data_IF_516045337661
#
_entry.id   IF_516045337661
#
_cell.length_a   1.000
_cell.length_b   1.000
_cell.length_c   1.000
_cell.angle_alpha   90.00
_cell.angle_beta   90.00
_cell.angle_gamma   90.00
#
_symmetry.space_group_name_H-M   'P 1'
#
loop_
_entity.id
_entity.type
_entity.pdbx_description
1 polymer ?
#
# COMPACT_ATOMS: atom_id res chain seq x y z
N UNK A 1 15.17 2.78 -9.88
CA UNK A 1 14.77 1.19 -8.53
C UNK A 1 13.10 2.14 -8.67
N UNK A 2 13.19 0.50 -8.44
CA UNK A 2 11.41 0.39 -8.52
C UNK A 2 11.18 0.30 -7.06
N UNK A 3 9.94 0.43 -6.61
CA UNK A 3 9.53 0.39 -5.25
C UNK A 3 9.04 -1.29 -5.32
N UNK A 4 8.85 -2.10 -4.76
CA UNK A 4 7.91 -3.31 -4.21
C UNK A 4 6.95 -2.98 -3.27
N UNK A 5 5.27 -3.16 -4.08
CA UNK A 5 4.02 -2.84 -2.68
C UNK A 5 3.64 -3.82 -3.01
N UNK A 6 3.02 -4.25 -1.79
CA UNK A 6 2.10 -5.52 -1.44
C UNK A 6 0.54 -5.17 -1.21
N UNK A 7 -0.10 -5.94 -2.16
CA UNK A 7 -1.48 -5.35 -1.46
C UNK A 7 -2.05 -6.57 -1.63
N UNK A 8 -2.76 -6.13 -0.37
CA UNK A 8 -3.42 -7.82 0.35
C UNK A 8 -5.29 -7.16 0.48
N UNK A 9 -6.24 -7.52 -0.21
CA UNK A 9 -7.54 -7.58 -0.55
C UNK A 9 -7.65 -9.08 -0.84
N UNK A 10 -9.06 -9.41 0.25
CA UNK A 10 -9.65 -10.64 -0.01
C UNK A 10 -10.20 -10.60 -1.82
N UNK A 11 -10.59 -9.52 -2.30
CA UNK A 11 -11.44 -9.65 -3.54
C UNK A 11 -10.31 -9.30 -5.20
N UNK A 12 -10.07 -10.47 -5.52
CA UNK A 12 -9.55 -10.24 -6.80
C UNK A 12 -9.55 -8.76 -7.96
N UNK A 13 -10.95 -8.68 -7.80
CA UNK A 13 -11.23 -7.66 -8.88
C UNK A 13 -10.71 -6.54 -7.75
N UNK A 14 -11.21 -6.38 -6.72
CA UNK A 14 -10.56 -4.77 -5.82
C UNK A 14 -8.99 -4.89 -5.88
N UNK A 15 -8.13 -6.21 -6.08
CA UNK A 15 -6.63 -5.92 -5.75
C UNK A 15 -6.38 -5.49 -7.54
N UNK A 16 -7.25 -5.61 -8.82
CA UNK A 16 -6.66 -4.97 -10.19
C UNK A 16 -7.12 -3.97 -10.10
N UNK A 17 -8.25 -3.30 -9.43
CA UNK A 17 -8.54 -1.64 -9.38
C UNK A 17 -7.39 -0.96 -8.51
N UNK A 18 -7.05 -1.86 -7.74
CA UNK A 18 -6.04 -0.96 -6.43
C UNK A 18 -4.51 -1.05 -7.85
N UNK A 19 -4.01 -2.13 -8.37
CA UNK A 19 -3.01 -2.10 -8.98
C UNK A 19 -3.36 -1.15 -10.39
N UNK A 20 -4.41 -0.69 -11.18
CA UNK A 20 -4.64 0.18 -12.25
C UNK A 20 -4.05 1.55 -11.55
N UNK A 21 -4.98 1.51 -10.40
CA UNK A 21 -4.97 3.16 -9.52
C UNK A 21 -3.70 3.57 -9.43
N UNK A 22 -2.44 2.58 -8.81
CA UNK A 22 -1.33 2.63 -8.58
C UNK A 22 -0.51 3.33 -10.04
N UNK A 23 -0.74 2.23 -11.20
CA UNK A 23 0.11 2.64 -12.10
C UNK A 23 -0.70 4.07 -12.96
N UNK A 24 -1.72 4.49 -12.76
CA UNK A 24 -2.26 5.62 -12.87
C UNK A 24 -1.53 6.74 -12.21
N UNK A 25 -1.51 6.48 -11.03
CA UNK A 25 -0.44 7.06 -10.19
C UNK A 25 0.60 7.35 -10.59
N UNK A 26 1.45 6.63 -11.17
CA UNK A 26 3.13 6.99 -11.45
C UNK A 26 3.49 5.58 -11.00
N UNK A 27 2.72 4.49 -10.83
CA UNK A 27 3.60 3.80 -9.91
C UNK A 27 3.93 2.90 -10.55
N UNK A 28 3.75 2.41 -12.37
CA UNK A 28 3.52 1.45 -13.00
C UNK A 28 5.02 0.52 -13.32
N UNK A 29 6.34 1.01 -13.10
CA UNK A 29 7.39 0.17 -12.29
C UNK A 29 7.48 -0.51 -11.50
N UNK A 30 6.87 0.12 -10.37
CA UNK A 30 6.58 -0.60 -8.97
C UNK A 30 6.30 -2.05 -9.02
N UNK A 31 6.92 -3.11 -7.99
CA UNK A 31 6.65 -4.60 -8.46
C UNK A 31 5.63 -4.33 -7.51
N UNK A 32 4.21 -5.12 -8.01
CA UNK A 32 3.60 -5.23 -7.63
C UNK A 32 2.83 -6.76 -6.70
N UNK A 33 3.19 -6.88 -5.57
CA UNK A 33 2.59 -8.23 -4.94
C UNK A 33 1.00 -8.32 -4.91
N UNK A 34 0.68 -9.65 -4.40
CA UNK A 34 -0.88 -9.65 -4.18
C UNK A 34 -1.18 -10.83 -3.01
N UNK A 35 -1.94 -10.66 -1.99
CA UNK A 35 -2.01 -11.11 -1.45
C UNK A 35 -4.17 -11.40 -1.17
N UNK A 36 -4.45 -12.70 -0.76
CA UNK A 36 -6.07 -13.03 -0.66
C UNK A 36 -6.25 -12.59 1.09
N UNK A 37 -5.02 -12.72 2.08
CA UNK A 37 -5.39 -12.38 3.31
C UNK A 37 -4.25 -12.09 3.71
N UNK A 38 -4.26 -11.90 5.66
CA UNK A 38 -3.16 -11.53 6.42
C UNK A 38 -2.28 -12.37 6.56
N UNK A 39 -2.65 -13.89 6.41
CA UNK A 39 -1.75 -15.17 6.41
C UNK A 39 -0.42 -14.98 5.32
N UNK A 40 -1.67 -15.19 3.93
CA UNK A 40 -0.30 -14.88 2.99
C UNK A 40 0.17 -13.94 2.63
N UNK A 41 -0.24 -12.29 3.14
CA UNK A 41 0.61 -11.25 3.13
C UNK A 41 1.99 -11.71 3.86
N UNK A 42 2.23 -12.07 5.18
CA UNK A 42 2.99 -12.44 6.19
C UNK A 42 3.91 -13.63 5.39
N UNK A 43 3.38 -14.24 4.64
CA UNK A 43 4.08 -15.48 4.01
C UNK A 43 5.30 -14.61 3.22
N UNK A 44 4.78 -13.97 2.14
CA UNK A 44 5.43 -12.83 1.18
C UNK A 44 6.29 -11.95 1.70
N UNK A 45 6.03 -11.30 2.60
CA UNK A 45 7.04 -10.52 3.33
C UNK A 45 7.91 -10.81 4.05
N UNK A 46 8.25 -12.05 4.24
CA UNK A 46 8.90 -12.62 4.67
C UNK A 46 10.15 -13.23 3.45
N UNK A 47 9.46 -13.23 2.62
CA UNK A 47 10.48 -13.72 1.46
C UNK A 47 10.68 -13.03 -0.22
N UNK A 48 10.71 -11.39 0.47
CA UNK A 48 10.23 -10.70 -0.40
C UNK A 48 10.52 -9.25 0.27
N UNK A 49 11.13 -8.12 -0.86
CA UNK A 49 11.53 -7.60 0.15
C UNK A 49 10.18 -6.21 -0.25
N UNK A 50 9.56 -5.77 0.73
CA UNK A 50 8.24 -4.70 0.67
C UNK A 50 9.02 -3.60 1.31
N UNK A 51 8.36 -2.54 0.17
CA UNK A 51 8.66 -1.03 0.67
C UNK A 51 7.33 -0.93 1.14
N UNK A 52 6.05 -1.18 0.75
CA UNK A 52 4.72 -0.46 1.13
C UNK A 52 3.65 -1.58 1.33
N UNK A 53 2.83 -1.61 2.55
CA UNK A 53 1.61 -2.42 2.50
C UNK A 53 0.33 -1.16 2.47
N UNK A 54 -0.31 -2.07 1.05
CA UNK A 54 -1.97 -1.14 0.74
C UNK A 54 -2.58 -2.41 1.41
N UNK A 55 -3.69 -2.21 2.50
CA UNK A 55 -4.24 -3.54 2.82
C UNK A 55 -5.58 -3.41 3.39
N UNK A 56 -6.75 -4.10 2.79
CA UNK A 56 -7.69 -3.58 2.91
C UNK A 56 -8.20 -4.36 4.65
N UNK A 57 -9.64 -3.87 5.11
CA UNK A 57 -9.97 -3.97 6.55
C UNK A 57 -10.33 -5.34 6.83
N UNK A 58 -11.82 -5.58 5.92
CA UNK A 58 -12.37 -6.92 5.81
C UNK A 58 -11.94 -8.10 5.12
N UNK A 59 -10.84 -8.64 5.96
CA UNK A 59 -10.53 -10.14 5.50
C UNK A 59 -10.70 -11.11 5.74
N UNK A 60 -10.70 -12.23 5.06
CA UNK A 60 -10.96 -13.51 6.20
C UNK A 60 -9.21 -14.35 6.64
N UNK A 61 -9.66 -15.00 8.06
CA UNK A 61 -8.24 -15.49 8.53
C UNK A 61 -7.75 -14.48 9.50
N UNK A 62 -7.42 -13.18 8.88
CA UNK A 62 -6.03 -12.88 9.83
C UNK A 62 -6.72 -11.42 9.22
N UNK A 63 -7.75 -10.15 9.56
CA UNK A 63 -8.38 -9.07 8.95
C UNK A 63 -7.26 -8.19 9.20
N UNK A 64 -7.20 -7.09 8.87
CA UNK A 64 -6.74 -5.33 8.84
C UNK A 64 -5.83 -5.41 9.63
N UNK A 65 -6.78 -5.24 10.82
CA UNK A 65 -6.20 -4.52 12.00
C UNK A 65 -5.18 -5.46 12.76
N UNK A 66 -5.63 -6.90 12.63
CA UNK A 66 -4.99 -8.19 13.21
C UNK A 66 -3.74 -8.09 12.31
N UNK A 67 -3.56 -7.89 10.95
CA UNK A 67 -2.64 -7.93 10.18
C UNK A 67 -1.32 -6.85 10.23
N UNK A 68 -1.79 -5.47 10.64
CA UNK A 68 -0.91 -4.30 11.04
C UNK A 68 -0.37 -4.45 12.23
N UNK A 69 -1.08 -5.20 13.47
CA UNK A 69 -0.62 -6.02 14.74
C UNK A 69 0.61 -6.91 14.13
N UNK A 70 0.30 -7.54 13.60
CA UNK A 70 1.21 -8.99 13.15
C UNK A 70 2.54 -8.27 12.26
N UNK A 71 2.47 -7.45 11.76
CA UNK A 71 3.97 -6.48 11.03
C UNK A 71 4.59 -6.04 11.86
N UNK A 72 3.53 -5.28 12.90
CA UNK A 72 4.66 -4.48 13.85
C UNK A 72 5.65 -5.33 14.84
N UNK A 73 4.97 -6.32 15.57
CA UNK A 73 5.91 -7.51 15.63
C UNK A 73 7.00 -7.83 15.25
N UNK A 74 7.23 -8.04 14.35
CA UNK A 74 8.45 -8.40 13.48
C UNK A 74 8.80 -7.33 12.95
N UNK A 75 10.33 -7.70 13.58
CA UNK A 75 11.70 -6.94 13.90
C UNK A 75 11.83 -6.51 12.23
N UNK A 76 11.58 -7.66 11.40
CA UNK A 76 11.62 -7.47 9.76
C UNK A 76 11.23 -6.64 9.22
N UNK A 77 9.48 -6.57 9.54
CA UNK A 77 8.45 -5.58 9.29
C UNK A 77 8.13 -4.61 9.56
N UNK A 78 8.26 -4.26 10.92
CA UNK A 78 7.99 -3.13 11.93
C UNK A 78 8.19 -1.69 11.08
N UNK A 79 8.79 -1.98 10.73
CA UNK A 79 9.24 -0.23 10.03
C UNK A 79 8.72 -0.18 8.40
N UNK A 80 7.77 -0.98 8.06
CA UNK A 80 7.48 -0.94 6.80
C UNK A 80 5.99 0.07 6.72
N UNK A 81 5.92 0.84 6.01
CA UNK A 81 4.69 1.81 6.92
C UNK A 81 3.40 0.40 5.59
N UNK A 82 2.67 0.69 6.16
CA UNK A 82 1.37 0.48 5.99
C UNK A 82 -0.27 1.21 6.05
N UNK A 83 -0.57 1.02 4.34
CA UNK A 83 -2.14 1.99 4.50
C UNK A 83 -2.68 1.00 4.31
N UNK A 84 -4.10 1.59 4.98
CA UNK A 84 -5.41 0.59 4.96
C UNK A 84 -6.32 1.65 4.18
N UNK A 85 -7.09 0.57 3.49
CA UNK A 85 -7.93 0.88 2.40
C UNK A 85 -9.31 0.42 2.52
N UNK A 86 -10.74 1.49 3.01
CA UNK A 86 -11.41 0.55 4.01
C UNK A 86 -12.83 1.63 3.03
N UNK A 87 -13.70 1.12 3.35
CA UNK A 87 -15.03 1.53 3.28
C UNK A 87 -15.87 2.09 4.35
N UNK A 88 -14.98 1.60 5.56
CA UNK A 88 -15.64 2.07 7.08
C UNK A 88 -14.79 3.42 6.99
N UNK A 89 -15.02 4.61 7.06
CA UNK A 89 -14.55 5.61 7.34
C UNK A 89 -14.67 6.74 8.70
N UNK A 90 -15.12 6.04 9.50
CA UNK A 90 -15.29 6.73 10.78
C UNK A 90 -13.98 7.05 11.20
N UNK A 91 -13.99 8.14 12.20
CA UNK A 91 -13.02 8.75 12.87
C UNK A 91 -12.03 7.73 14.06
N UNK A 92 -13.13 6.98 14.92
CA UNK A 92 -12.82 5.71 15.54
C UNK A 92 -12.17 4.67 15.14
N UNK A 93 -12.32 4.31 13.81
CA UNK A 93 -12.00 3.41 13.62
C UNK A 93 -10.45 3.81 12.68
N UNK A 94 -10.39 4.88 11.83
CA UNK A 94 -9.34 5.68 11.48
C UNK A 94 -8.01 5.41 12.85
N UNK A 95 -8.40 5.93 13.57
CA UNK A 95 -8.05 6.44 14.89
C UNK A 95 -7.22 4.52 15.63
N UNK A 96 -7.94 4.04 15.54
CA UNK A 96 -8.02 2.75 15.74
C UNK A 96 -6.63 1.95 15.01
N UNK A 97 -6.31 2.18 13.54
CA UNK A 97 -5.57 1.87 12.86
C UNK A 97 -4.48 2.38 13.07
N UNK A 98 -4.81 3.99 13.18
CA UNK A 98 -2.97 4.93 13.46
C UNK A 98 -2.48 4.35 14.67
N UNK A 99 -3.08 3.90 15.67
CA UNK A 99 -2.57 3.84 17.04
C UNK A 99 -1.81 2.59 16.58
N UNK A 100 -2.59 1.91 16.00
CA UNK A 100 -1.93 0.23 16.14
C UNK A 100 -0.41 0.40 14.94
N UNK A 101 0.10 1.73 14.30
CA UNK A 101 1.04 1.61 13.60
C UNK A 101 0.90 1.80 11.75
N UNK A 102 -0.34 1.84 11.42
CA UNK A 102 -0.90 2.06 10.55
C UNK A 102 -0.54 3.48 9.83
N UNK A 103 0.00 4.24 8.92
CA UNK A 103 0.76 5.48 8.43
C UNK A 103 -0.27 6.16 7.42
N UNK A 104 -1.26 5.36 7.08
CA UNK A 104 -2.50 6.37 6.43
C UNK A 104 -3.67 5.31 6.56
N UNK A 105 -4.86 6.24 5.93
CA UNK A 105 -5.67 5.45 5.72
C UNK A 105 -6.68 6.35 4.34
N UNK A 106 -7.22 5.41 3.24
CA UNK A 106 -7.98 5.80 2.60
C UNK A 106 -9.31 5.17 2.57
N UNK A 107 -10.50 6.09 1.96
CA UNK A 107 -11.68 5.32 2.78
C UNK A 107 -12.02 5.62 1.13
N UNK A 108 -12.58 4.40 0.29
CA UNK A 108 -13.23 3.58 -0.44
C UNK A 108 -14.40 4.66 -0.96
N UNK A 109 -14.94 4.78 -2.04
CA UNK A 109 -13.88 4.87 -3.56
C UNK A 109 -12.50 5.81 -3.23
N UNK A 110 -11.78 5.74 -4.05
CA UNK A 110 -10.96 6.78 -4.28
C UNK A 110 -10.01 6.70 -5.18
N UNK A 111 -9.62 8.22 -5.55
CA UNK A 111 -9.03 8.52 -6.69
C UNK A 111 -7.04 7.91 -6.90
N UNK A 112 -6.81 8.04 -8.22
CA UNK A 112 -5.39 8.08 -8.46
C UNK A 112 -4.85 8.67 -7.40
N UNK A 113 -5.21 10.16 -7.81
CA UNK A 113 -4.80 11.38 -6.74
C UNK A 113 -3.99 11.53 -5.16
N UNK A 114 -5.54 10.78 -4.44
CA UNK A 114 -5.56 10.65 -3.50
C UNK A 114 -4.57 9.44 -2.82
N UNK A 115 -4.50 8.31 -4.07
CA UNK A 115 -3.62 7.30 -3.11
C UNK A 115 -2.86 7.40 -3.58
N UNK A 116 -2.03 8.54 -4.79
CA UNK A 116 -1.19 9.22 -5.39
C UNK A 116 -0.20 10.06 -4.09
N UNK A 117 -1.09 11.01 -3.73
CA UNK A 117 -0.57 12.17 -2.51
C UNK A 117 0.00 11.17 -0.99
N UNK A 118 -0.92 9.99 -0.80
CA UNK A 118 -0.51 9.37 -0.08
C UNK A 118 0.91 8.96 0.28
N UNK A 119 0.76 8.25 -1.03
CA UNK A 119 2.08 7.54 -1.29
C UNK A 119 3.76 8.50 -1.37
N UNK A 120 3.28 9.50 -1.43
CA UNK A 120 4.26 10.60 -2.04
C UNK A 120 4.95 10.77 -0.15
N UNK A 121 3.95 11.11 0.61
CA UNK A 121 3.87 11.56 1.74
C UNK A 121 4.86 10.41 2.15
N UNK A 122 4.84 9.48 2.05
CA UNK A 122 5.06 7.90 2.74
C UNK A 122 6.37 7.44 2.52
N UNK A 123 7.02 7.94 1.02
CA UNK A 123 7.69 7.13 0.64
C UNK A 123 8.80 8.73 0.11
N UNK A 124 8.04 9.51 -0.22
CA UNK A 124 8.85 10.38 -0.27
C UNK A 124 8.53 10.59 -2.01
N UNK A 125 9.26 11.64 -2.72
CA UNK A 125 9.35 12.28 -3.48
C UNK A 125 9.50 10.92 -4.60
N UNK A 126 8.57 10.42 -5.24
CA UNK A 126 9.21 9.48 -5.82
C UNK A 126 9.94 9.32 -7.34
N UNK A 127 11.15 9.21 -7.06
CA UNK A 127 12.13 9.22 -8.13
C UNK A 127 11.88 10.25 -9.43
N UNK A 128 11.45 11.31 -9.06
CA UNK A 128 11.32 12.29 -10.37
C UNK A 128 12.60 12.73 -10.96
N UNK A 129 13.55 12.25 -10.43
CA UNK A 129 14.78 12.83 -11.19
C UNK A 129 15.13 10.78 -12.12
N UNK A 130 14.81 10.44 -11.60
CA UNK A 130 14.83 8.98 -12.47
C UNK A 130 14.10 8.88 -13.68
N UNK A 131 12.50 9.16 -13.20
CA UNK A 131 11.52 9.22 -14.05
C UNK A 131 12.06 10.09 -15.08
N UNK A 132 12.25 11.38 -15.26
CA UNK A 132 12.45 12.05 -15.79
C UNK A 132 13.70 12.03 -16.91
N UNK A 133 15.09 11.42 -16.19
CA UNK A 133 16.01 10.83 -17.18
C UNK A 133 15.89 9.92 -18.01
N UNK A 134 14.32 9.10 -17.13
CA UNK A 134 14.24 7.99 -17.64
C UNK A 134 13.73 8.24 -19.30
N UNK A 135 13.36 9.50 -19.10
CA UNK A 135 12.72 9.76 -20.41
C UNK A 135 13.16 11.17 -20.59
N UNK A 136 13.20 11.20 -20.19
CA UNK A 136 12.89 12.52 -20.33
C UNK A 136 12.70 13.18 -21.19
N UNK A 137 13.14 13.95 -20.96
CA UNK A 137 12.35 14.62 -20.64
C UNK A 137 11.22 14.83 -20.93
N UNK A 138 11.10 14.82 -20.76
CA UNK A 138 9.90 15.20 -20.57
C UNK A 138 9.47 15.38 -20.97
N UNK A 139 9.75 15.98 -20.50
CA UNK A 139 8.73 15.90 -19.97
C UNK A 139 7.97 16.82 -20.24
N UNK A 140 8.52 17.02 -20.84
CA UNK A 140 7.98 17.00 -20.21
C UNK A 140 7.23 17.32 -19.86
N UNK A 141 7.55 17.10 -20.48
CA UNK A 141 7.04 17.04 -19.54
C UNK A 141 6.80 17.36 -19.97
#
# INVERSE_FOLDING_TARGET
MSYSILIVDDSLPMRSVIKRTLKAAGYGNAELLEAADGKQAMELMKNNWIDMVITDYNMPVMNGLEFVKAIKKEDLSKDIPVVVVSTEGNDAKIKEFMDCGAVGYITKPFTPEAIRDLIVKILGEVNYEETLDGGDTDFDF
#
